data_IF_946784832497
#
_entry.id   IF_946784832497
#
_cell.length_a   1.000
_cell.length_b   1.000
_cell.length_c   1.000
_cell.angle_alpha   90.00
_cell.angle_beta   90.00
_cell.angle_gamma   90.00
#
_symmetry.space_group_name_H-M   'P 1'
#
loop_
_entity.id
_entity.type
_entity.pdbx_description
1 polymer ?
#
# COMPACT_ATOMS: atom_id res chain seq x y z
N UNK A 1 -17.01 6.48 -21.58
CA UNK A 1 -15.54 6.73 -21.60
C UNK A 1 -15.14 7.02 -20.02
N UNK A 2 -15.13 8.17 -18.96
CA UNK A 2 -15.18 8.31 -18.23
C UNK A 2 -15.47 7.61 -17.19
N UNK A 3 -16.33 6.62 -17.17
CA UNK A 3 -16.84 5.50 -15.71
C UNK A 3 -15.85 4.34 -15.84
N UNK A 4 -15.49 3.93 -17.03
CA UNK A 4 -14.63 3.35 -17.32
C UNK A 4 -13.28 3.41 -16.78
N UNK A 5 -13.02 4.19 -17.03
CA UNK A 5 -11.50 5.50 -16.72
C UNK A 5 -11.25 5.36 -15.26
N UNK A 6 -12.29 5.76 -14.26
CA UNK A 6 -12.68 5.48 -12.83
C UNK A 6 -12.32 4.48 -12.65
N UNK A 7 -13.20 3.51 -13.29
CA UNK A 7 -13.24 2.22 -12.78
C UNK A 7 -12.01 1.41 -12.85
N UNK A 8 -10.96 1.56 -14.20
CA UNK A 8 -9.76 1.00 -14.17
C UNK A 8 -9.01 1.69 -13.28
N UNK A 9 -8.93 3.06 -13.21
CA UNK A 9 -7.83 3.94 -11.94
C UNK A 9 -8.17 3.05 -10.54
N UNK A 10 -9.73 2.47 -10.36
CA UNK A 10 -9.59 2.47 -9.22
C UNK A 10 -9.18 1.17 -8.66
N UNK A 11 -9.45 0.36 -9.58
CA UNK A 11 -8.60 -0.91 -9.77
C UNK A 11 -7.46 -1.23 -9.60
N UNK A 12 -6.73 -0.68 -10.52
CA UNK A 12 -5.56 -0.58 -10.55
C UNK A 12 -4.41 0.22 -9.53
N UNK A 13 -5.51 0.76 -8.75
CA UNK A 13 -4.76 1.67 -7.83
C UNK A 13 -4.69 0.92 -6.52
N UNK A 14 -6.18 0.31 -6.56
CA UNK A 14 -6.06 -0.34 -5.37
C UNK A 14 -5.07 -2.30 -5.55
N UNK A 15 -5.05 -2.46 -6.57
CA UNK A 15 -4.57 -3.64 -6.93
C UNK A 15 -2.86 -3.23 -6.69
N UNK A 16 -2.50 -2.00 -7.01
CA UNK A 16 -1.18 -1.83 -6.61
C UNK A 16 -0.68 -1.69 -5.12
N UNK A 17 -1.84 -0.72 -4.65
CA UNK A 17 -1.60 -0.89 -3.48
C UNK A 17 -1.62 -2.40 -2.29
N UNK A 18 -2.54 -2.96 -2.64
CA UNK A 18 -2.52 -4.48 -1.85
C UNK A 18 -0.70 -5.43 -2.12
N UNK A 19 -0.49 -4.92 -3.69
CA UNK A 19 0.40 -5.54 -3.63
C UNK A 19 1.94 -4.80 -2.89
N UNK A 20 2.00 -3.54 -2.96
CA UNK A 20 3.18 -2.97 -2.16
C UNK A 20 2.89 -3.22 -0.99
N UNK A 21 1.80 -3.44 -0.14
CA UNK A 21 1.07 -3.56 0.93
C UNK A 21 1.95 -4.98 1.61
N UNK A 22 1.30 -6.12 0.74
CA UNK A 22 1.85 -7.53 0.85
C UNK A 22 3.38 -7.80 0.96
N UNK A 23 4.02 -6.78 -0.18
CA UNK A 23 5.42 -6.72 -0.53
C UNK A 23 6.34 -6.25 1.05
N UNK A 24 5.97 -5.68 1.17
CA UNK A 24 6.27 -4.54 2.43
C UNK A 24 6.19 -5.76 3.93
N UNK A 25 4.73 -6.43 3.90
CA UNK A 25 4.71 -7.08 5.39
C UNK A 25 5.72 -8.25 4.74
N UNK A 26 5.69 -8.87 3.95
CA UNK A 26 6.19 -10.24 3.75
C UNK A 26 7.96 -9.85 4.11
N UNK A 27 8.22 -8.36 3.17
CA UNK A 27 9.72 -8.08 3.62
C UNK A 27 10.36 -7.97 5.26
N UNK A 28 9.15 -7.52 5.74
CA UNK A 28 8.97 -7.06 7.61
C UNK A 28 9.39 -8.78 7.98
N UNK A 29 8.55 -9.63 7.48
CA UNK A 29 8.41 -10.85 7.85
C UNK A 29 9.79 -11.82 7.99
N UNK A 30 10.12 -12.12 6.55
CA UNK A 30 11.31 -12.11 5.84
C UNK A 30 12.95 -11.27 6.69
N UNK A 31 12.87 -10.27 6.46
CA UNK A 31 13.99 -9.49 6.14
C UNK A 31 14.79 -8.39 7.66
N UNK A 32 13.84 -8.86 8.41
CA UNK A 32 13.28 -7.65 9.80
C UNK A 32 13.00 -9.06 10.96
N UNK A 33 14.30 -7.91 11.81
CA UNK A 33 13.71 -8.78 13.19
C UNK A 33 12.89 -7.80 14.10
N UNK A 34 12.02 -7.67 14.84
CA UNK A 34 11.73 -8.95 14.68
C UNK A 34 10.09 -9.32 14.05
N UNK A 35 10.34 -10.82 13.41
CA UNK A 35 9.18 -11.25 12.14
C UNK A 35 8.08 -10.99 12.39
N UNK A 36 7.38 -10.83 13.96
CA UNK A 36 5.97 -10.70 14.14
C UNK A 36 5.43 -9.24 13.81
N UNK A 37 6.48 -8.34 13.29
CA UNK A 37 6.37 -7.01 12.84
C UNK A 37 5.96 -7.42 11.23
N UNK A 38 5.70 -8.38 10.47
CA UNK A 38 5.65 -8.96 9.11
C UNK A 38 3.84 -8.77 9.59
N UNK A 39 3.70 -9.64 10.46
CA UNK A 39 2.48 -10.34 10.47
C UNK A 39 1.17 -9.28 11.21
N UNK A 40 1.89 -8.20 11.80
CA UNK A 40 1.04 -7.49 12.48
C UNK A 40 0.99 -6.32 11.47
N UNK A 41 1.89 -6.50 10.39
CA UNK A 41 1.42 -5.28 9.56
C UNK A 41 0.72 -5.47 8.60
N UNK A 42 0.62 -7.04 8.29
CA UNK A 42 -0.98 -8.07 7.70
C UNK A 42 -2.09 -7.10 7.37
N UNK A 43 -2.34 -7.50 9.09
CA UNK A 43 -3.45 -6.63 9.81
C UNK A 43 -3.72 -5.28 9.90
N UNK A 44 -2.61 -4.91 10.13
CA UNK A 44 -2.75 -2.91 10.47
C UNK A 44 -1.87 -2.33 9.30
N UNK A 45 -2.72 -1.85 8.41
CA UNK A 45 -2.07 -2.00 7.18
C UNK A 45 -0.97 -0.65 7.32
N UNK A 46 -1.09 0.38 7.97
CA UNK A 46 -0.31 1.35 8.28
C UNK A 46 1.07 1.46 9.10
N UNK A 47 0.67 -0.38 9.57
CA UNK A 47 1.98 -0.18 10.36
C UNK A 47 3.16 -0.83 9.31
N UNK A 48 3.02 -1.35 8.06
CA UNK A 48 3.67 -1.46 7.18
C UNK A 48 4.55 -0.48 6.20
N UNK A 49 4.30 0.72 5.84
CA UNK A 49 5.11 1.58 5.26
C UNK A 49 6.26 2.05 6.82
N UNK A 50 4.96 2.29 8.33
CA UNK A 50 5.93 2.96 9.29
C UNK A 50 7.17 2.24 9.66
N UNK A 51 7.38 0.81 9.84
CA UNK A 51 7.89 -0.17 9.78
C UNK A 51 9.31 0.11 8.80
N UNK A 52 8.86 0.34 7.68
CA UNK A 52 9.51 0.42 6.32
C UNK A 52 10.31 1.40 6.53
N UNK A 53 9.96 2.95 6.51
CA UNK A 53 10.67 3.51 7.06
C UNK A 53 11.82 3.60 7.99
N UNK A 54 11.33 3.15 8.84
CA UNK A 54 11.84 3.04 10.24
C UNK A 54 13.22 2.45 9.94
N UNK A 55 12.85 1.29 8.75
CA UNK A 55 14.22 0.02 8.19
C UNK A 55 14.81 0.81 7.54
N UNK A 56 14.68 2.17 7.10
CA UNK A 56 15.29 2.73 5.27
C UNK A 56 14.51 2.57 3.89
N UNK A 57 13.55 1.79 4.37
CA UNK A 57 12.99 0.85 2.86
C UNK A 57 12.19 2.14 2.58
N UNK A 58 12.16 3.57 1.76
CA UNK A 58 12.00 4.36 1.43
C UNK A 58 11.32 4.34 -0.21
N UNK A 59 11.35 3.65 -0.90
CA UNK A 59 11.03 3.18 -1.92
C UNK A 59 9.59 2.86 -2.14
N UNK A 60 9.63 1.43 -1.21
CA UNK A 60 8.50 0.82 -1.49
C UNK A 60 7.23 1.03 -0.37
N UNK A 61 7.69 1.89 0.80
CA UNK A 61 6.81 2.70 1.48
C UNK A 61 6.75 4.17 1.19
N UNK A 62 7.18 4.51 0.33
CA UNK A 62 6.22 6.36 -0.33
C UNK A 62 5.56 5.25 -1.61
N UNK A 63 6.02 4.25 -2.24
CA UNK A 63 4.63 3.33 -3.45
C UNK A 63 3.60 3.04 -2.76
N UNK A 64 3.38 2.70 -1.46
CA UNK A 64 2.46 1.79 -0.78
C UNK A 64 1.66 3.83 -0.26
N UNK A 65 1.91 4.61 -0.26
CA UNK A 65 1.85 6.01 0.18
C UNK A 65 0.77 6.33 -0.83
N UNK A 66 1.70 6.54 -1.85
CA UNK A 66 1.09 6.87 -3.21
C UNK A 66 -0.12 6.37 -4.12
N UNK A 67 0.34 5.05 -4.11
CA UNK A 67 -1.34 4.19 -4.19
C UNK A 67 -2.37 4.10 -3.60
N UNK A 68 -2.50 4.35 -1.79
CA UNK A 68 -3.38 5.09 -1.72
C UNK A 68 -4.21 6.07 -1.61
N UNK A 69 -3.12 7.31 -1.81
CA UNK A 69 -3.50 8.56 -2.04
C UNK A 69 -4.26 8.63 -3.12
N UNK A 70 -3.46 7.91 -4.71
CA UNK A 70 -4.14 7.66 -6.01
C UNK A 70 -5.26 7.29 -5.97
N UNK A 71 -5.97 6.51 -4.91
CA UNK A 71 -7.25 4.95 -4.90
C UNK A 71 -8.08 6.60 -3.85
N UNK A 72 -7.29 6.77 -3.30
CA UNK A 72 -8.58 7.89 -2.37
C UNK A 72 -9.29 8.73 -3.25
N UNK A 73 -8.34 9.28 -4.27
CA UNK A 73 -8.49 11.09 -5.10
C UNK A 73 -9.84 10.04 -5.88
N UNK A 74 -9.04 8.45 -6.79
CA UNK A 74 -9.93 7.94 -7.59
C UNK A 74 -11.19 7.58 -6.84
N UNK A 75 -11.01 7.62 -6.07
CA UNK A 75 -12.78 7.25 -5.10
C UNK A 75 -13.77 8.67 -4.96
N UNK A 76 -12.77 9.06 -4.41
CA UNK A 76 -13.56 10.80 -4.34
C UNK A 76 -14.04 10.93 -5.76
N UNK A 77 -13.50 11.14 -6.68
CA UNK A 77 -13.77 11.71 -7.75
C UNK A 77 -15.06 10.87 -8.85
N UNK A 78 -14.93 9.50 -8.31
CA UNK A 78 -16.06 8.58 -8.75
C UNK A 78 -17.23 8.85 -7.80
N UNK A 79 -17.09 9.20 -6.22
CA UNK A 79 -18.21 9.74 -5.28
C UNK A 79 -18.61 10.92 -5.87
N UNK A 80 -18.20 11.91 -7.03
CA UNK A 80 -18.80 12.89 -7.07
C UNK A 80 -19.65 13.61 -8.16
#
# INVERSE_FOLDING_TARGET
MKDIAATATLVLSFAAWVTTHVALAARLALRSQPRWRGLVALVVPPLAPMYGFRLGWRRTSTLWLVWLIVYVLALLVARA
#
